data_IF_144950472123
#
_entry.id   IF_144950472123
#
_cell.length_a   1.000
_cell.length_b   1.000
_cell.length_c   1.000
_cell.angle_alpha   90.00
_cell.angle_beta   90.00
_cell.angle_gamma   90.00
#
_symmetry.space_group_name_H-M   'P 1'
#
loop_
_entity.id
_entity.type
_entity.pdbx_description
1 polymer ?
#
# COMPACT_ATOMS: atom_id res chain seq x y z
N UNK A 1 -6.75 -13.12 2.27
CA UNK A 1 -6.13 -14.01 0.99
C UNK A 1 -5.50 -12.91 0.00
N UNK A 2 -4.36 -13.04 -0.45
CA UNK A 2 -3.58 -12.09 -1.36
C UNK A 2 -3.56 -12.67 -2.69
N UNK A 3 -3.09 -11.17 -3.22
CA UNK A 3 -3.06 -11.57 -4.64
C UNK A 3 -2.04 -10.74 -5.63
N UNK A 4 -1.53 -11.07 -6.72
CA UNK A 4 -0.49 -10.18 -7.46
C UNK A 4 -0.87 -9.29 -8.40
N UNK A 5 -0.70 -8.27 -8.70
CA UNK A 5 -0.47 -7.09 -9.49
C UNK A 5 -0.48 -7.22 -10.81
N UNK A 6 -1.55 -7.32 -11.63
CA UNK A 6 -0.79 -7.20 -13.49
C UNK A 6 -0.57 -5.77 -13.71
N UNK A 7 0.81 -5.73 -13.84
CA UNK A 7 1.46 -4.16 -14.28
C UNK A 7 1.45 -4.28 -16.13
N UNK A 8 0.39 -5.10 -16.85
CA UNK A 8 0.30 -5.16 -18.28
C UNK A 8 0.37 -4.72 -19.66
N UNK A 9 1.18 -3.42 -18.97
CA UNK A 9 1.26 -2.30 -20.25
C UNK A 9 2.63 -1.50 -20.23
N UNK A 10 3.90 -2.32 -20.33
CA UNK A 10 4.94 -2.38 -20.67
C UNK A 10 5.82 -0.96 -19.85
N UNK A 11 6.33 -1.23 -18.87
CA UNK A 11 7.79 -0.87 -18.62
C UNK A 11 8.51 -1.24 -17.12
N UNK A 12 9.02 -2.85 -17.53
CA UNK A 12 9.65 -3.36 -16.56
C UNK A 12 10.52 -2.44 -15.67
N UNK A 13 10.86 -1.41 -15.84
CA UNK A 13 11.45 -0.25 -14.77
C UNK A 13 10.75 0.94 -14.41
N UNK A 14 9.11 0.74 -14.55
CA UNK A 14 8.40 1.83 -14.27
C UNK A 14 7.82 1.73 -12.67
N UNK A 15 8.08 0.28 -11.88
CA UNK A 15 8.16 0.72 -10.87
C UNK A 15 5.83 0.25 -10.98
N UNK A 16 5.56 0.33 -9.69
CA UNK A 16 4.11 1.04 -9.24
C UNK A 16 3.52 2.29 -8.99
N UNK A 17 2.74 2.54 -10.35
CA UNK A 17 2.57 3.66 -10.43
C UNK A 17 1.47 4.60 -9.70
N UNK A 18 1.43 5.55 -9.31
CA UNK A 18 0.62 6.58 -8.05
C UNK A 18 0.45 7.32 -8.33
N UNK A 19 -1.50 8.00 -7.78
CA UNK A 19 -1.82 9.47 -8.56
C UNK A 19 -2.81 9.70 -7.03
N UNK A 20 -2.44 10.69 -6.62
CA UNK A 20 -2.82 11.47 -5.75
C UNK A 20 -4.11 12.53 -5.82
N UNK A 21 -5.01 12.49 -6.05
CA UNK A 21 -6.55 13.33 -5.77
C UNK A 21 -6.56 13.74 -4.81
N UNK A 22 -6.55 15.30 -4.35
CA UNK A 22 -6.91 15.92 -3.18
C UNK A 22 -8.73 16.41 -3.64
N UNK A 23 -9.29 16.11 -2.33
CA UNK A 23 -10.80 16.76 -2.70
C UNK A 23 -10.62 17.80 -1.23
N UNK A 24 -10.89 19.12 -2.02
CA UNK A 24 -11.04 20.27 -0.89
C UNK A 24 -9.12 20.74 -0.63
N UNK A 25 -9.46 21.74 0.59
CA UNK A 25 -8.23 22.08 1.51
C UNK A 25 -7.39 20.74 2.84
N UNK A 26 -6.21 20.29 2.17
CA UNK A 26 -6.03 19.82 3.22
C UNK A 26 -5.00 20.60 4.10
N UNK A 27 -5.10 19.82 5.75
CA UNK A 27 -4.07 20.79 6.61
C UNK A 27 -2.67 20.27 6.13
N UNK A 28 -1.97 21.40 5.91
CA UNK A 28 -0.51 21.26 6.11
C UNK A 28 0.24 19.70 6.31
N UNK A 29 1.00 19.48 5.68
CA UNK A 29 1.65 17.82 6.20
C UNK A 29 0.56 16.52 5.89
N UNK A 30 -0.06 16.56 5.61
CA UNK A 30 -1.19 15.25 5.07
C UNK A 30 -0.40 14.46 3.89
N UNK A 31 -0.07 15.50 2.72
CA UNK A 31 0.66 14.37 1.55
C UNK A 31 1.83 14.16 2.04
N UNK A 32 2.51 15.03 2.80
CA UNK A 32 3.90 14.45 3.27
C UNK A 32 3.53 13.21 4.03
N UNK A 33 3.03 12.68 4.71
CA UNK A 33 2.42 11.72 5.50
C UNK A 33 1.83 10.57 4.36
N UNK A 34 1.06 10.57 3.54
CA UNK A 34 0.53 9.73 2.77
C UNK A 34 2.11 9.35 1.82
N UNK A 35 3.26 10.34 1.66
CA UNK A 35 4.30 9.93 0.92
C UNK A 35 5.33 8.98 1.57
N UNK A 36 4.98 9.53 2.70
CA UNK A 36 5.84 8.57 4.02
C UNK A 36 5.57 7.18 4.08
N UNK A 37 4.10 7.21 4.00
CA UNK A 37 3.65 5.82 4.11
C UNK A 37 4.01 5.11 2.79
N UNK A 38 3.98 5.40 1.84
CA UNK A 38 4.53 4.84 0.43
C UNK A 38 6.12 4.40 0.96
N UNK A 39 6.39 5.29 1.02
CA UNK A 39 8.12 5.43 1.69
C UNK A 39 8.66 4.52 2.10
N UNK A 40 7.68 3.95 3.69
CA UNK A 40 7.75 2.84 4.45
C UNK A 40 7.67 1.52 3.33
N UNK A 41 6.95 1.24 2.62
CA UNK A 41 7.04 -0.01 1.89
C UNK A 41 8.22 0.08 0.89
N UNK A 42 8.10 1.23 0.29
CA UNK A 42 9.61 1.01 -0.42
C UNK A 42 10.66 0.67 0.04
N UNK A 43 11.38 1.27 1.56
CA UNK A 43 12.04 0.99 1.96
C UNK A 43 12.20 -0.66 2.54
N UNK A 44 11.25 -1.08 3.22
CA UNK A 44 11.34 -2.11 3.85
C UNK A 44 11.04 -3.74 2.59
N UNK A 45 10.52 -3.19 1.36
CA UNK A 45 10.45 -4.47 0.66
C UNK A 45 11.87 -4.00 -0.22
N UNK A 46 12.48 -2.94 -0.22
CA UNK A 46 13.89 -2.80 -1.09
C UNK A 46 14.75 -3.42 0.24
N UNK A 47 14.77 -3.16 1.68
CA UNK A 47 15.64 -4.25 2.30
C UNK A 47 15.32 -5.64 2.19
N UNK A 48 13.82 -6.05 1.78
CA UNK A 48 14.12 -7.77 2.01
C UNK A 48 14.47 -8.12 0.83
N UNK A 49 14.23 -6.82 -0.31
CA UNK A 49 15.04 -7.95 -2.19
C UNK A 49 16.72 -8.01 -1.59
N UNK A 50 17.10 -6.84 -0.98
CA UNK A 50 18.72 -7.08 -0.50
C UNK A 50 19.31 -7.89 0.06
N UNK A 51 18.16 -8.48 0.95
CA UNK A 51 18.95 -9.76 2.19
C UNK A 51 18.35 -11.14 1.40
N UNK A 52 17.65 -11.49 0.14
CA UNK A 52 17.14 -12.45 -0.70
C UNK A 52 17.88 -12.56 -1.92
N UNK A 53 18.84 -11.30 -1.64
CA UNK A 53 19.51 -11.50 -3.57
C UNK A 53 20.93 -12.11 -2.66
N UNK A 54 21.43 -13.20 -1.95
CA UNK A 54 22.35 -13.76 -2.35
C UNK A 54 22.65 -14.32 -4.31
N UNK A 55 23.81 -13.49 -4.64
CA UNK A 55 24.52 -13.81 -5.94
C UNK A 55 23.42 -14.27 -6.98
N UNK A 56 23.24 -12.97 -7.98
CA UNK A 56 22.58 -12.53 -8.81
C UNK A 56 23.13 -11.46 -9.24
N UNK A 57 23.73 -11.66 -10.60
CA UNK A 57 24.84 -10.91 -11.08
C UNK A 57 24.11 -9.48 -11.99
N UNK A 58 23.05 -8.99 -12.19
CA UNK A 58 21.80 -8.37 -12.72
C UNK A 58 21.55 -7.38 -11.89
N UNK A 59 21.81 -6.06 -12.54
CA UNK A 59 21.23 -5.21 -11.66
C UNK A 59 19.50 -5.13 -12.27
N UNK A 60 18.70 -5.45 -11.69
CA UNK A 60 17.62 -5.47 -11.17
C UNK A 60 17.16 -3.73 -10.84
N UNK A 61 16.48 -3.53 -11.62
CA UNK A 61 15.62 -2.19 -11.40
C UNK A 61 14.68 -2.36 -10.51
N UNK A 62 15.43 -1.35 -8.88
CA UNK A 62 14.98 -1.76 -8.20
C UNK A 62 13.54 -0.97 -7.88
N UNK A 63 12.59 -2.31 -7.16
CA UNK A 63 11.12 -1.36 -6.27
C UNK A 63 11.05 -0.12 -6.24
N UNK A 64 9.94 0.24 -6.71
CA UNK A 64 9.96 1.58 -6.34
C UNK A 64 8.23 1.85 -6.80
N UNK A 65 8.05 2.78 -6.06
CA UNK A 65 6.24 3.70 -6.43
C UNK A 65 6.67 4.75 -7.21
N UNK A 66 6.32 5.33 -7.88
CA UNK A 66 6.33 6.51 -8.84
C UNK A 66 5.29 7.45 -9.10
N UNK A 67 5.21 8.38 -8.63
CA UNK A 67 3.71 9.67 -8.64
C UNK A 67 3.50 9.52 -9.79
N UNK A 68 2.84 9.85 -10.67
CA UNK A 68 2.10 10.50 -11.59
C UNK A 68 1.19 11.65 -11.93
N UNK A 69 0.94 12.39 -12.89
CA UNK A 69 -0.17 13.23 -12.63
C UNK A 69 -1.40 12.49 -13.05
N UNK A 70 -1.75 11.97 -13.23
CA UNK A 70 -3.32 11.64 -13.84
C UNK A 70 -3.76 10.36 -13.09
N UNK A 71 -5.17 9.79 -13.28
CA UNK A 71 -5.42 8.41 -12.81
C UNK A 71 -5.39 7.07 -13.72
N UNK A 72 -4.20 7.24 -14.58
CA UNK A 72 -4.31 6.09 -15.58
C UNK A 72 -3.19 5.40 -14.50
N UNK A 73 -2.89 5.65 -13.08
CA UNK A 73 -2.17 5.25 -12.29
C UNK A 73 -2.88 3.77 -11.84
N UNK A 74 -1.99 2.89 -11.51
CA UNK A 74 -2.09 1.63 -10.63
C UNK A 74 -2.48 1.74 -9.47
N UNK A 75 -2.13 2.64 -8.32
CA UNK A 75 -2.65 3.02 -7.31
C UNK A 75 -3.38 4.51 -7.78
N UNK A 76 -4.83 4.77 -7.48
CA UNK A 76 -5.27 6.59 -7.19
C UNK A 76 -5.32 6.45 -5.74
N UNK A 77 -5.41 7.36 -5.23
CA UNK A 77 -5.38 8.01 -3.85
C UNK A 77 -6.23 9.15 -4.11
N UNK A 78 -7.73 8.93 -2.94
CA UNK A 78 -8.84 9.82 -2.81
C UNK A 78 -8.68 10.45 -1.73
N UNK A 79 -7.91 11.81 -1.80
CA UNK A 79 -7.56 12.07 -0.17
C UNK A 79 -9.33 13.74 -0.24
N UNK A 80 -10.06 13.03 0.99
CA UNK A 80 -10.81 13.76 1.40
C UNK A 80 -11.16 14.17 2.92
N UNK A 81 -12.11 15.41 3.39
CA UNK A 81 -12.61 15.25 4.82
C UNK A 81 -12.84 14.26 5.53
N UNK A 82 -13.88 13.21 4.98
CA UNK A 82 -14.30 12.75 5.31
C UNK A 82 -14.88 11.74 4.37
N UNK A 83 -14.84 9.85 4.51
CA UNK A 83 -15.02 9.16 3.93
C UNK A 83 -16.51 8.68 3.38
N UNK A 84 -17.47 9.26 4.05
CA UNK A 84 -18.88 9.43 4.28
C UNK A 84 -19.03 8.04 4.85
N UNK A 85 -18.02 7.33 5.61
CA UNK A 85 -18.41 6.31 6.45
C UNK A 85 -17.94 5.98 7.49
N UNK A 86 -17.93 4.99 8.53
CA UNK A 86 -17.00 5.04 9.80
C UNK A 86 -15.99 4.79 9.25
N UNK A 87 -14.82 4.39 8.52
CA UNK A 87 -14.16 3.66 8.56
C UNK A 87 -12.98 5.22 7.90
N UNK A 88 -11.90 5.24 8.04
CA UNK A 88 -11.03 6.28 8.12
C UNK A 88 -10.34 6.21 6.50
N UNK A 89 -10.17 4.35 6.29
CA UNK A 89 -10.07 4.26 4.83
C UNK A 89 -10.37 2.85 4.49
N UNK A 90 -10.35 2.93 3.16
CA UNK A 90 -10.85 2.18 2.05
C UNK A 90 -10.11 1.83 1.11
N UNK A 91 -9.59 0.56 0.48
CA UNK A 91 -9.27 0.05 -1.31
C UNK A 91 -9.76 -0.70 -1.58
N UNK A 92 -10.31 -0.29 -2.23
CA UNK A 92 -11.37 -0.87 -3.73
C UNK A 92 -10.55 -1.82 -4.76
N UNK A 93 -10.00 -2.54 -4.64
CA UNK A 93 -9.37 -3.24 -5.67
C UNK A 93 -10.08 -3.76 -7.22
N UNK A 94 -9.41 -3.73 -8.09
CA UNK A 94 -10.12 -4.10 -8.94
C UNK A 94 -9.25 -4.94 -10.26
N UNK A 95 -9.77 -6.03 -10.50
CA UNK A 95 -9.50 -6.94 -10.79
C UNK A 95 -9.56 -7.94 -12.57
N UNK A 96 -8.87 -8.35 -12.98
CA UNK A 96 -9.34 -9.37 -14.53
C UNK A 96 -8.59 -10.82 -13.92
N UNK A 97 -9.39 -11.91 -14.74
CA UNK A 97 -8.36 -12.94 -14.60
C UNK A 97 -8.19 -13.83 -13.32
N UNK A 98 -8.30 -13.15 -11.76
CA UNK A 98 -7.56 -13.59 -10.74
C UNK A 98 -6.80 -12.55 -10.24
N UNK A 99 -6.11 -11.76 -11.34
CA UNK A 99 -4.84 -10.41 -10.64
C UNK A 99 -5.70 -9.11 -10.14
N UNK A 100 -5.29 -8.74 -9.48
CA UNK A 100 -5.64 -7.13 -9.34
C UNK A 100 -4.73 -6.33 -10.72
N UNK A 101 -5.47 -5.41 -11.38
CA UNK A 101 -5.64 -4.69 -12.16
C UNK A 101 -5.06 -3.23 -12.10
N UNK A 102 -6.14 -2.24 -10.82
CA UNK A 102 -6.12 -1.02 -10.01
C UNK A 102 -6.33 -1.30 -8.88
N UNK A 103 -6.31 -0.15 -8.08
CA UNK A 103 -6.48 0.00 -6.81
C UNK A 103 -6.84 1.49 -6.93
N UNK A 104 -8.39 1.73 -6.40
CA UNK A 104 -8.56 2.70 -5.42
C UNK A 104 -8.40 2.93 -4.07
N UNK A 105 -7.19 3.78 -3.83
CA UNK A 105 -7.60 3.98 -1.84
C UNK A 105 -7.97 5.52 -1.67
N UNK A 106 -8.99 5.33 -1.01
CA UNK A 106 -10.05 6.13 -0.18
C UNK A 106 -9.71 7.19 0.83
N UNK A 107 -9.38 7.75 1.41
CA UNK A 107 -8.62 8.06 3.00
C UNK A 107 -9.59 9.44 3.55
N UNK A 108 -9.88 9.72 5.13
CA UNK A 108 -10.07 10.50 5.40
C UNK A 108 -9.02 11.78 5.72
N UNK A 109 -9.49 12.44 6.26
CA UNK A 109 -8.09 13.51 7.12
C UNK A 109 -9.31 14.22 8.62
N UNK A 110 -10.39 13.44 8.56
CA UNK A 110 -10.95 14.13 9.89
C UNK A 110 -11.96 12.26 10.20
N UNK A 111 -12.04 12.27 11.71
CA UNK A 111 -13.26 11.22 11.86
C UNK A 111 -14.18 11.94 11.77
N UNK A 112 -15.01 10.50 12.06
CA UNK A 112 -16.85 11.46 11.62
C UNK A 112 -17.41 12.52 13.03
N UNK A 113 -17.08 12.59 13.48
CA UNK A 113 -16.81 13.71 14.55
C UNK A 113 -16.55 15.31 14.47
N UNK A 114 -15.62 14.66 12.74
CA UNK A 114 -15.13 16.31 12.16
C UNK A 114 -13.40 17.11 12.59
N UNK A 115 -13.22 15.98 13.56
CA UNK A 115 -11.82 16.51 13.91
C UNK A 115 -10.64 15.64 13.66
N UNK A 116 -10.10 16.77 13.17
CA UNK A 116 -8.81 16.50 12.27
C UNK A 116 -7.78 15.12 12.67
N UNK A 117 -7.34 14.31 12.38
CA UNK A 117 -6.75 13.20 12.26
C UNK A 117 -5.26 13.78 12.58
N UNK A 118 -4.58 13.03 13.51
CA UNK A 118 -2.70 13.56 13.30
C UNK A 118 -2.12 12.88 12.58
N UNK A 119 -1.16 13.34 11.58
CA UNK A 119 -0.22 12.89 11.04
C UNK A 119 0.32 11.59 10.84
N UNK A 120 0.67 11.16 12.27
CA UNK A 120 0.79 9.82 12.19
C UNK A 120 -0.51 8.81 11.95
N UNK A 121 -1.42 9.49 12.33
CA UNK A 121 -2.55 8.33 11.66
C UNK A 121 -3.01 8.19 10.40
N UNK A 122 -2.47 9.57 9.74
CA UNK A 122 -2.87 9.35 8.36
C UNK A 122 -2.06 9.05 8.03
N UNK A 123 -0.60 8.85 7.99
CA UNK A 123 0.35 8.20 7.89
C UNK A 123 0.18 6.15 7.85
N UNK A 124 -0.39 5.85 9.34
CA UNK A 124 -0.91 4.82 9.48
C UNK A 124 -1.96 4.12 8.71
N UNK A 125 -2.79 5.06 8.34
CA UNK A 125 -4.17 4.61 7.30
C UNK A 125 -3.40 5.10 6.05
N UNK A 126 -2.92 5.63 5.52
CA UNK A 126 -1.88 5.44 4.06
C UNK A 126 -1.23 4.29 4.09
N UNK A 127 -0.35 3.81 4.78
CA UNK A 127 0.27 2.67 4.77
C UNK A 127 -0.43 1.01 4.79
N UNK A 128 -1.56 0.99 5.95
CA UNK A 128 -2.56 0.00 6.63
C UNK A 128 -2.66 -0.08 4.75
N UNK A 129 -3.65 0.59 3.51
CA UNK A 129 -4.28 1.01 2.61
C UNK A 129 -3.30 0.57 1.25
N UNK A 130 -1.96 1.19 1.36
CA UNK A 130 -1.29 0.59 0.44
C UNK A 130 -1.02 -1.06 0.62
N UNK A 131 -1.12 -1.51 2.09
CA UNK A 131 -0.84 -3.20 1.69
C UNK A 131 -2.06 -3.62 1.55
N UNK A 132 -3.02 -3.05 1.63
CA UNK A 132 -4.67 -3.44 1.07
C UNK A 132 -4.06 -3.73 -0.57
N UNK A 133 -3.41 -2.66 -1.12
CA UNK A 133 -3.15 -2.40 -2.77
C UNK A 133 -2.14 -2.97 -3.12
N UNK A 134 -1.32 -3.58 -2.27
CA UNK A 134 -0.25 -4.26 -2.20
C UNK A 134 -0.70 -6.07 -2.09
N UNK A 135 -2.45 -5.91 -1.69
CA UNK A 135 -3.00 -7.54 -2.01
C UNK A 135 -2.85 -8.04 -0.55
N UNK A 136 -2.60 -7.55 0.06
CA UNK A 136 -2.70 -7.99 1.62
C UNK A 136 -3.70 -7.55 2.10
N UNK A 137 -3.93 -8.35 2.99
CA UNK A 137 -5.65 -8.90 3.83
C UNK A 137 -5.28 -8.40 5.33
N UNK A 138 -6.58 -8.07 6.12
CA UNK A 138 -5.91 -7.98 7.51
C UNK A 138 -5.31 -8.93 8.23
N UNK A 139 -4.23 -8.51 9.32
CA UNK A 139 -3.80 -9.66 10.35
C UNK A 139 -4.38 -9.46 11.33
N UNK A 140 -4.71 -10.69 12.27
CA UNK A 140 -5.18 -10.97 13.33
C UNK A 140 -4.28 -10.35 14.76
N UNK A 141 -3.32 -10.00 14.44
CA UNK A 141 -2.27 -9.45 15.26
C UNK A 141 -2.89 -7.68 15.49
N UNK A 142 -2.81 -7.38 17.02
CA UNK A 142 -3.12 -5.93 17.03
C UNK A 142 -2.49 -5.39 16.93
N UNK A 143 -1.20 -5.44 17.51
CA UNK A 143 0.38 -4.79 17.11
C UNK A 143 0.92 -5.16 15.57
N UNK A 144 0.39 -4.90 14.58
CA UNK A 144 0.30 -5.61 13.33
C UNK A 144 0.24 -4.10 12.32
N UNK A 145 0.95 -3.54 11.34
CA UNK A 145 0.29 -2.69 10.43
C UNK A 145 -1.16 -2.93 9.78
N UNK A 146 -1.50 -4.02 9.53
CA UNK A 146 -2.40 -4.85 8.80
C UNK A 146 -3.43 -5.18 9.75
N UNK A 147 -3.34 -4.72 10.85
CA UNK A 147 -4.57 -5.30 11.60
C UNK A 147 -5.85 -4.42 11.30
N UNK A 148 -7.06 -4.63 11.77
CA UNK A 148 -8.26 -3.95 10.96
C UNK A 148 -8.64 -2.99 11.96
N UNK A 149 -7.87 -2.58 12.61
CA UNK A 149 -8.50 -1.35 13.92
C UNK A 149 -7.77 0.21 12.93
N UNK A 150 -6.88 0.03 12.63
CA UNK A 150 -6.43 1.05 11.44
C UNK A 150 -7.41 1.67 10.32
N UNK A 151 -8.06 0.95 10.14
CA UNK A 151 -9.61 1.78 9.95
C UNK A 151 -10.67 2.65 10.39
N UNK A 152 -10.23 2.31 11.65
CA UNK A 152 -11.22 3.09 12.32
C UNK A 152 -10.46 4.20 13.90
N UNK A 153 -9.36 4.05 14.13
CA UNK A 153 -8.42 4.60 15.58
C UNK A 153 -7.07 5.38 15.25
N UNK A 154 -7.24 5.81 15.70
CA UNK A 154 -6.15 7.16 16.12
C UNK A 154 -5.16 6.34 17.11
N UNK A 155 -4.20 5.87 16.67
CA UNK A 155 -3.14 5.27 18.04
C UNK A 155 -2.22 6.72 17.95
N UNK A 156 -1.80 7.40 17.80
CA UNK A 156 -1.00 8.61 18.02
C UNK A 156 0.29 7.53 17.67
N UNK A 157 0.92 6.68 17.61
CA UNK A 157 2.07 5.68 17.00
C UNK A 157 2.56 5.38 15.73
N UNK A 158 3.41 5.36 15.08
CA UNK A 158 3.72 5.09 13.84
C UNK A 158 3.96 3.74 13.73
N UNK A 159 3.59 2.44 13.16
CA UNK A 159 3.71 1.94 12.29
C UNK A 159 4.54 1.44 11.34
N UNK A 160 5.36 0.94 11.23
CA UNK A 160 5.69 0.60 9.80
C UNK A 160 5.43 -1.19 9.56
N UNK A 161 5.08 -1.73 7.91
CA UNK A 161 5.09 -2.97 7.40
C UNK A 161 5.81 -3.81 8.49
N UNK A 162 5.18 -4.85 9.29
CA UNK A 162 5.78 -5.84 9.91
C UNK A 162 7.18 -6.84 9.11
N UNK A 163 7.44 -7.83 9.36
CA UNK A 163 8.64 -8.65 8.74
C UNK A 163 7.49 -9.70 8.25
N UNK A 164 6.16 -9.98 8.50
CA UNK A 164 4.89 -10.70 8.27
C UNK A 164 4.23 -10.60 7.26
N UNK A 165 4.17 -8.94 7.19
CA UNK A 165 3.94 -8.43 5.59
C UNK A 165 5.01 -8.76 4.63
N UNK A 166 6.20 -8.45 4.95
CA UNK A 166 6.96 -8.50 4.12
C UNK A 166 7.15 -10.21 3.93
N UNK A 167 7.01 -10.92 4.16
CA UNK A 167 6.67 -12.18 3.85
C UNK A 167 5.57 -13.12 2.99
N UNK A 168 5.07 -12.14 3.15
CA UNK A 168 3.36 -12.35 2.81
C UNK A 168 3.59 -11.86 1.22
N UNK A 169 4.17 -10.44 1.37
CA UNK A 169 4.39 -9.44 -0.22
C UNK A 169 5.39 -10.32 -0.77
N UNK A 170 6.44 -11.30 -0.49
CA UNK A 170 7.59 -11.86 -0.93
C UNK A 170 6.65 -13.22 -1.55
N UNK A 171 6.05 -13.81 -0.68
CA UNK A 171 4.57 -14.97 -0.99
C UNK A 171 4.04 -14.31 -2.17
N UNK A 172 3.40 -13.18 -2.52
CA UNK A 172 2.73 -12.43 -3.58
C UNK A 172 3.75 -12.71 -5.18
N UNK A 173 4.64 -11.84 -4.50
CA UNK A 173 5.41 -11.14 -5.59
C UNK A 173 6.67 -12.16 -6.25
N UNK A 174 7.07 -12.82 -5.18
CA UNK A 174 8.32 -13.55 -4.86
C UNK A 174 9.70 -12.70 -4.85
N UNK A 175 10.88 -13.14 -4.90
CA UNK A 175 12.43 -12.66 -4.44
C UNK A 175 12.78 -11.63 -5.28
N UNK A 176 11.61 -11.45 -6.67
CA UNK A 176 12.39 -10.22 -7.58
C UNK A 176 11.09 -9.43 -7.56
N UNK A 177 10.20 -9.01 -6.40
CA UNK A 177 9.14 -8.24 -6.33
C UNK A 177 9.25 -7.28 -7.33
N UNK A 178 8.38 -7.89 -7.93
CA UNK A 178 7.13 -7.07 -8.83
C UNK A 178 8.44 -7.37 -10.54
N UNK A 179 9.40 -8.09 -10.42
CA UNK A 179 10.15 -7.94 -11.75
C UNK A 179 9.83 -9.32 -12.21
N UNK A 180 9.42 -10.04 -12.11
CA UNK A 180 9.04 -11.65 -12.90
C UNK A 180 7.21 -11.84 -13.00
N UNK A 181 7.27 -12.11 -14.41
CA UNK A 181 6.34 -12.60 -15.57
C UNK A 181 5.71 -14.06 -14.94
N UNK A 182 5.41 -14.66 -13.60
CA UNK A 182 4.58 -15.93 -13.41
C UNK A 182 3.03 -14.79 -13.04
N UNK A 183 2.15 -14.88 -13.69
CA UNK A 183 0.82 -14.67 -13.19
C UNK A 183 0.44 -15.58 -12.09
N UNK A 184 0.24 -15.43 -10.81
CA UNK A 184 0.00 -16.72 -9.89
C UNK A 184 -0.94 -16.28 -8.72
N UNK A 185 -2.43 -16.75 -8.62
CA UNK A 185 -3.17 -15.95 -7.49
C UNK A 185 -2.80 -16.98 -6.63
N UNK A 186 -1.74 -16.49 -5.64
CA UNK A 186 -1.53 -17.24 -4.54
C UNK A 186 -1.91 -16.97 -2.90
N UNK A 187 -2.52 -18.00 -2.66
CA UNK A 187 -3.12 -17.56 -1.34
C UNK A 187 -2.06 -17.74 -0.08
N UNK A 188 -2.12 -16.27 0.72
CA UNK A 188 -1.09 -16.48 1.99
C UNK A 188 -2.12 -16.51 3.01
N UNK A 189 -1.71 -16.95 4.43
CA UNK A 189 -1.90 -16.58 5.38
C UNK A 189 -1.50 -15.42 6.43
N UNK A 190 -2.40 -14.46 6.79
CA UNK A 190 -2.40 -13.59 7.05
C UNK A 190 -1.67 -13.98 8.45
N UNK A 191 -1.27 -12.46 9.02
CA UNK A 191 -0.30 -12.38 10.28
C UNK A 191 -0.86 -12.35 11.43
N UNK A 192 -0.78 -13.14 12.17
CA UNK A 192 -1.32 -13.93 13.92
C UNK A 192 -0.44 -13.74 14.88
#
# INVERSE_FOLDING_TARGET
MGVAWDHGSLDVNRGITFYIQVEGRLRSGVLNAVHQAIEDWEARIRDLQNRHMEAYDGAYDSFGFVEISDASADITFIIKKNTGKTALGETVLSWSDGVIISAEITMATQNVRGRSLDLADVRNIAAHEVGHALGLGHSDNPDDLMYASYDFIETGTLNSPSQCDLEAIYTIYGTNGFLAYEKVTISYTPCT
#
